data_IF_412997274997
#
_entry.id   IF_412997274997
#
_cell.length_a   1.000
_cell.length_b   1.000
_cell.length_c   1.000
_cell.angle_alpha   90.00
_cell.angle_beta   90.00
_cell.angle_gamma   90.00
#
_symmetry.space_group_name_H-M   'P 1'
#
loop_
_entity.id
_entity.type
_entity.pdbx_description
1 polymer ?
#
# COMPACT_ATOMS: atom_id res chain seq x y z
N UNK A 1 20.15 -9.39 3.34
CA UNK A 1 20.63 -8.11 4.10
C UNK A 1 18.69 -7.49 3.82
N UNK A 2 18.52 -6.75 2.93
CA UNK A 2 17.73 -5.61 2.36
C UNK A 2 16.10 -6.21 3.65
N UNK A 3 15.83 -8.18 3.62
CA UNK A 3 14.89 -8.35 3.83
C UNK A 3 15.31 -8.06 5.38
N UNK A 4 16.23 -8.14 6.10
CA UNK A 4 16.00 -7.81 7.67
C UNK A 4 15.83 -6.46 7.75
N UNK A 5 17.04 -5.61 7.30
CA UNK A 5 16.88 -3.98 7.68
C UNK A 5 15.21 -3.62 7.30
N UNK A 6 15.20 -3.96 6.26
CA UNK A 6 13.48 -3.91 5.84
C UNK A 6 12.33 -4.18 6.45
N UNK A 7 12.42 -5.44 7.28
CA UNK A 7 11.07 -5.46 7.92
C UNK A 7 10.49 -4.80 8.72
N UNK A 8 9.15 -4.72 8.73
CA UNK A 8 8.27 -4.02 9.51
C UNK A 8 7.85 -5.09 10.85
N UNK A 9 8.64 -5.98 11.20
CA UNK A 9 8.34 -7.07 12.60
C UNK A 9 8.71 -6.23 13.59
N UNK A 10 7.78 -6.52 14.55
CA UNK A 10 8.43 -6.72 15.92
C UNK A 10 9.67 -6.34 16.57
N UNK A 11 10.46 -5.46 16.87
CA UNK A 11 11.73 -5.18 17.45
C UNK A 11 12.74 -4.74 16.40
N UNK A 12 12.07 -4.70 15.28
CA UNK A 12 12.65 -4.11 14.26
C UNK A 12 13.19 -2.38 14.46
N UNK A 13 13.78 -1.59 13.49
CA UNK A 13 14.02 -0.45 13.38
C UNK A 13 12.68 0.06 12.63
N UNK A 14 12.39 -0.43 11.37
CA UNK A 14 11.32 0.02 10.88
C UNK A 14 9.48 0.06 11.72
N UNK A 15 9.61 -0.83 13.12
CA UNK A 15 8.17 -0.61 13.67
C UNK A 15 8.96 -0.37 15.14
N UNK A 16 9.85 0.33 15.74
CA UNK A 16 10.09 0.61 16.66
C UNK A 16 9.77 2.26 16.13
N UNK A 17 10.96 2.65 14.84
CA UNK A 17 10.83 4.35 15.21
C UNK A 17 9.16 4.50 14.55
N UNK A 18 8.13 3.78 14.12
CA UNK A 18 6.81 3.84 13.50
C UNK A 18 6.02 4.34 15.17
N UNK A 19 6.46 3.30 16.07
CA UNK A 19 6.06 3.50 17.57
C UNK A 19 6.23 4.32 18.06
N UNK A 20 7.32 5.07 18.02
CA UNK A 20 8.05 6.05 18.43
C UNK A 20 7.51 7.62 17.72
N UNK A 21 6.66 7.97 16.23
CA UNK A 21 6.11 8.19 15.83
C UNK A 21 7.08 8.96 15.08
N UNK A 22 8.21 8.49 14.70
CA UNK A 22 9.44 9.50 14.45
C UNK A 22 9.39 9.12 13.12
N UNK A 23 9.05 8.22 11.94
CA UNK A 23 8.87 8.01 11.03
C UNK A 23 7.35 7.40 10.18
N UNK A 24 7.04 7.79 8.80
CA UNK A 24 6.10 7.07 8.29
C UNK A 24 6.08 6.15 7.51
N UNK A 25 7.63 5.31 7.26
CA UNK A 25 8.08 4.99 5.97
C UNK A 25 9.40 4.83 5.80
N UNK A 26 9.94 3.09 6.22
CA UNK A 26 11.48 3.08 5.71
C UNK A 26 11.07 2.07 4.80
N UNK A 27 12.22 1.73 3.61
CA UNK A 27 12.17 1.37 2.78
C UNK A 27 13.53 1.12 2.36
N UNK A 28 14.23 -0.10 2.19
CA UNK A 28 15.26 -0.91 2.24
C UNK A 28 15.29 -1.38 0.54
N UNK A 29 16.67 -0.69 -0.16
CA UNK A 29 16.85 -1.88 -1.83
C UNK A 29 18.17 -1.52 -1.74
N UNK A 30 18.02 -2.56 -2.86
CA UNK A 30 19.59 -3.17 -3.25
C UNK A 30 20.32 -2.69 -4.31
N UNK A 31 20.99 -2.41 -5.07
CA UNK A 31 21.60 -2.76 -6.55
C UNK A 31 23.24 -3.18 -6.60
N UNK A 32 22.84 -4.08 -6.59
CA UNK A 32 24.58 -5.22 -5.93
C UNK A 32 25.01 -5.05 -7.22
N UNK A 33 24.85 -4.71 -8.33
CA UNK A 33 25.30 -4.60 -9.46
C UNK A 33 24.95 -3.53 -10.53
N UNK A 34 25.58 -2.12 -9.95
CA UNK A 34 25.53 -1.13 -10.74
C UNK A 34 26.48 -0.88 -11.50
N UNK A 35 26.03 -0.42 -12.93
CA UNK A 35 27.23 -0.42 -14.15
C UNK A 35 28.40 -1.68 -13.87
N UNK A 36 28.47 -2.86 -13.15
CA UNK A 36 29.38 -3.48 -13.42
C UNK A 36 30.48 -3.26 -12.71
N UNK A 37 30.43 -2.09 -11.79
CA UNK A 37 31.55 -1.81 -10.89
C UNK A 37 31.58 -1.47 -9.34
N UNK A 38 30.40 -1.50 -9.17
CA UNK A 38 29.86 -1.42 -7.36
C UNK A 38 28.70 -1.54 -7.29
N UNK A 39 28.15 -2.05 -6.15
CA UNK A 39 26.53 -1.89 -5.52
C UNK A 39 25.95 -1.09 -4.43
N UNK A 40 25.41 -0.62 -4.65
CA UNK A 40 24.66 0.05 -3.42
C UNK A 40 23.27 -0.61 -2.75
N UNK A 41 23.31 -0.38 -1.09
CA UNK A 41 22.30 -0.39 -0.27
C UNK A 41 21.74 0.92 0.22
N UNK A 42 20.67 0.78 0.00
CA UNK A 42 19.48 2.23 -0.11
C UNK A 42 18.75 2.01 1.53
N UNK A 43 19.05 2.90 2.54
CA UNK A 43 17.84 2.78 3.02
C UNK A 43 17.03 4.32 2.60
N UNK A 44 15.52 4.56 2.51
CA UNK A 44 15.16 5.52 2.18
C UNK A 44 13.94 5.85 3.47
N UNK A 45 14.06 6.77 4.14
CA UNK A 45 13.05 6.93 5.68
C UNK A 45 12.47 8.65 5.55
N UNK A 46 11.19 8.30 5.48
CA UNK A 46 10.24 9.29 5.79
C UNK A 46 9.98 9.65 7.41
N UNK A 47 10.39 10.73 7.06
CA UNK A 47 10.44 11.37 8.68
C UNK A 47 9.47 11.99 8.70
N UNK A 48 9.09 12.05 10.00
CA UNK A 48 7.60 13.53 10.54
C UNK A 48 8.45 14.65 11.09
N UNK A 49 7.74 15.46 11.50
CA UNK A 49 8.42 16.55 12.20
C UNK A 49 9.31 16.42 13.30
N UNK A 50 8.86 15.38 14.31
CA UNK A 50 9.29 15.20 15.24
C UNK A 50 11.04 14.11 14.96
N UNK A 51 10.34 13.05 14.13
CA UNK A 51 12.15 12.62 12.98
C UNK A 51 13.18 13.20 12.56
N UNK A 52 12.35 14.43 12.03
CA UNK A 52 13.64 15.45 11.44
C UNK A 52 13.96 16.18 12.63
N UNK A 53 13.61 16.70 13.74
CA UNK A 53 14.51 16.93 14.71
C UNK A 53 15.20 16.18 15.76
N UNK A 54 14.90 13.93 15.43
CA UNK A 54 15.68 13.26 16.20
C UNK A 54 15.96 12.53 15.33
N UNK A 55 16.62 13.05 13.84
CA UNK A 55 17.07 12.45 13.08
C UNK A 55 18.49 11.54 12.99
N UNK A 56 19.19 12.39 13.68
CA UNK A 56 20.66 11.46 14.13
C UNK A 56 20.01 10.28 14.99
N UNK A 57 19.12 10.11 16.31
CA UNK A 57 18.69 9.26 16.62
C UNK A 57 18.56 8.26 16.07
N UNK A 58 17.69 8.83 14.28
CA UNK A 58 16.66 7.34 13.90
C UNK A 58 18.24 6.85 12.74
N UNK A 59 19.44 7.87 12.35
CA UNK A 59 20.94 6.95 11.89
C UNK A 59 21.44 6.50 13.01
N UNK A 60 21.02 6.38 14.21
CA UNK A 60 22.19 5.63 15.32
C UNK A 60 21.25 4.25 15.31
N UNK A 61 19.97 4.12 15.55
CA UNK A 61 19.13 3.49 15.65
C UNK A 61 19.04 2.41 14.17
N UNK A 62 19.55 2.66 13.45
CA UNK A 62 19.91 1.67 11.72
C UNK A 62 20.74 1.11 11.75
N UNK A 63 22.41 2.04 12.34
CA UNK A 63 23.28 2.01 12.26
C UNK A 63 23.63 0.58 13.36
N UNK A 64 23.04 0.90 14.94
CA UNK A 64 22.77 -0.02 15.75
C UNK A 64 22.16 -1.83 15.41
N UNK A 65 20.99 -1.58 14.59
CA UNK A 65 20.46 -2.85 13.93
C UNK A 65 21.87 -3.28 13.18
N UNK A 66 22.10 -2.87 12.58
CA UNK A 66 23.51 -2.89 11.24
C UNK A 66 24.49 -4.00 12.11
N UNK A 67 24.57 -3.52 12.90
CA UNK A 67 25.83 -3.73 14.04
C UNK A 67 25.09 -4.96 14.54
N UNK A 68 24.25 -5.33 15.23
CA UNK A 68 23.06 -6.17 15.76
C UNK A 68 22.88 -7.65 14.39
N UNK A 69 22.46 -7.40 13.32
CA UNK A 69 22.72 -8.40 12.08
C UNK A 69 23.69 -8.73 11.96
N UNK A 70 25.42 -7.98 12.25
CA UNK A 70 26.55 -8.51 11.68
C UNK A 70 27.20 -9.54 12.96
N UNK A 71 26.46 -8.96 14.49
CA UNK A 71 26.86 -9.94 15.35
C UNK A 71 26.00 -11.30 15.68
N UNK A 72 24.73 -11.63 15.35
CA UNK A 72 23.99 -12.56 15.33
C UNK A 72 24.05 -13.11 14.34
N UNK A 73 24.77 -12.53 12.86
CA UNK A 73 24.51 -13.16 11.89
C UNK A 73 23.48 -13.35 10.86
N UNK A 74 23.37 -14.02 9.85
CA UNK A 74 22.05 -14.01 8.90
C UNK A 74 21.79 -15.36 9.10
N UNK A 75 20.81 -15.92 9.74
CA UNK A 75 20.32 -17.08 10.19
C UNK A 75 19.85 -18.34 8.14
N UNK A 76 20.41 -19.29 8.02
CA UNK A 76 19.65 -19.92 6.99
C UNK A 76 18.23 -20.02 6.90
N UNK A 77 17.36 -19.89 7.81
CA UNK A 77 15.86 -19.80 7.96
C UNK A 77 15.62 -18.85 6.94
N UNK A 78 16.11 -17.14 7.21
CA UNK A 78 15.67 -16.33 6.15
C UNK A 78 15.80 -16.48 4.85
N UNK A 79 17.09 -17.49 4.52
CA UNK A 79 17.28 -17.41 3.19
C UNK A 79 16.34 -18.01 2.52
N UNK A 80 15.85 -19.71 3.51
CA UNK A 80 15.00 -20.43 3.24
C UNK A 80 13.60 -20.18 3.02
N UNK A 81 13.35 -19.11 3.88
CA UNK A 81 12.06 -18.16 3.30
C UNK A 81 11.73 -17.60 2.27
N UNK A 82 13.16 -16.94 2.13
CA UNK A 82 12.72 -16.39 0.65
C UNK A 82 13.22 -16.70 -0.58
N UNK A 83 13.68 -18.21 -0.42
CA UNK A 83 13.86 -19.46 -1.59
C UNK A 83 12.12 -19.46 -1.36
N UNK A 84 11.45 -19.91 -0.21
CA UNK A 84 10.34 -20.84 -0.67
C UNK A 84 8.89 -19.40 -1.16
N UNK A 85 9.11 -18.28 -1.15
CA UNK A 85 8.59 -17.61 -1.32
C UNK A 85 8.89 -17.15 -3.13
N UNK A 86 10.06 -17.14 -3.70
CA UNK A 86 10.81 -17.05 -5.04
C UNK A 86 9.82 -17.83 -5.44
N UNK A 87 10.47 -19.52 -5.03
CA UNK A 87 9.70 -20.63 -6.43
C UNK A 87 8.36 -20.70 -6.02
N UNK A 88 7.19 -20.54 -4.80
CA UNK A 88 5.95 -20.30 -5.29
C UNK A 88 5.74 -18.93 -6.19
N UNK A 89 6.32 -18.35 -5.99
CA UNK A 89 5.87 -16.68 -7.30
C UNK A 89 6.34 -17.16 -8.54
N UNK A 90 7.43 -18.25 -8.98
CA UNK A 90 8.05 -18.84 -10.24
C UNK A 90 6.93 -19.99 -10.33
N UNK A 91 6.40 -21.14 -9.65
CA UNK A 91 5.61 -21.96 -9.97
C UNK A 91 4.21 -21.58 -10.27
N UNK A 92 3.71 -20.34 -10.05
CA UNK A 92 2.50 -19.88 -10.60
C UNK A 92 2.44 -18.37 -11.01
N UNK A 93 3.51 -18.25 -11.87
CA UNK A 93 3.79 -17.52 -12.75
C UNK A 93 2.81 -16.78 -13.31
N UNK A 94 2.18 -15.47 -13.45
CA UNK A 94 0.97 -15.16 -14.32
C UNK A 94 1.58 -14.46 -15.67
N UNK A 95 0.53 -15.02 -16.58
CA UNK A 95 1.09 -14.37 -17.83
C UNK A 95 0.85 -12.82 -18.12
N UNK A 96 1.55 -11.85 -17.88
CA UNK A 96 2.21 -10.49 -17.80
C UNK A 96 1.47 -9.92 -19.54
N UNK A 97 1.98 -8.54 -19.44
CA UNK A 97 1.86 -7.85 -20.19
C UNK A 97 2.89 -8.46 -21.71
N UNK A 98 2.66 -8.96 -22.70
CA UNK A 98 3.98 -9.35 -23.91
C UNK A 98 5.25 -8.59 -24.17
N UNK A 99 4.51 -7.14 -23.82
CA UNK A 99 5.73 -6.29 -24.46
C UNK A 99 6.74 -6.41 -23.24
N UNK A 100 6.35 -6.02 -22.35
CA UNK A 100 6.85 -6.01 -20.96
C UNK A 100 7.57 -6.93 -20.54
N UNK A 101 7.07 -8.75 -20.58
CA UNK A 101 7.71 -9.89 -20.74
C UNK A 101 8.90 -9.81 -21.86
N UNK A 102 8.80 -9.71 -23.06
CA UNK A 102 10.28 -9.57 -24.29
C UNK A 102 11.08 -8.47 -23.74
N UNK A 103 10.61 -7.15 -23.43
CA UNK A 103 11.63 -6.32 -22.98
C UNK A 103 12.63 -6.87 -21.49
N UNK A 104 11.61 -7.10 -20.83
CA UNK A 104 12.78 -7.84 -19.76
C UNK A 104 13.50 -9.01 -19.70
N UNK A 105 12.93 -9.59 -20.62
CA UNK A 105 13.47 -11.19 -20.80
C UNK A 105 14.98 -10.99 -22.01
N UNK A 106 15.00 -9.87 -22.74
CA UNK A 106 16.03 -9.20 -23.30
C UNK A 106 16.77 -8.54 -22.89
N UNK A 107 16.57 -8.17 -21.64
CA UNK A 107 17.64 -7.19 -20.91
C UNK A 107 17.81 -7.85 -19.91
N UNK A 108 17.62 -9.50 -19.33
CA UNK A 108 18.03 -10.10 -18.69
C UNK A 108 19.09 -11.30 -19.19
N UNK A 109 18.81 -11.25 -20.75
CA UNK A 109 19.80 -12.10 -21.73
C UNK A 109 21.31 -11.28 -21.60
N UNK A 110 21.44 -10.00 -21.41
CA UNK A 110 22.51 -9.29 -21.29
C UNK A 110 23.48 -9.71 -19.64
N UNK A 111 23.03 -10.14 -18.84
CA UNK A 111 23.38 -10.46 -17.56
C UNK A 111 23.53 -11.69 -17.35
N UNK A 112 22.63 -12.60 -17.49
CA UNK A 112 22.54 -14.15 -17.64
C UNK A 112 22.19 -14.58 -18.55
N UNK A 113 23.29 -15.96 -18.36
CA UNK A 113 22.63 -17.32 -19.64
C UNK A 113 20.58 -17.47 -19.86
N UNK A 114 21.32 -17.08 -21.17
CA UNK A 114 19.59 -17.17 -22.24
C UNK A 114 19.01 -18.73 -21.41
N UNK A 115 19.20 -19.62 -21.02
CA UNK A 115 18.79 -20.68 -20.75
C UNK A 115 18.02 -20.34 -19.20
N UNK A 116 18.23 -19.15 -18.45
CA UNK A 116 18.42 -18.83 -17.01
C UNK A 116 17.43 -17.63 -17.07
N UNK A 117 17.33 -16.81 -18.45
CA UNK A 117 16.62 -15.60 -18.40
C UNK A 117 15.59 -15.40 -17.62
N UNK A 118 14.36 -16.47 -17.73
CA UNK A 118 13.21 -16.71 -17.34
C UNK A 118 13.59 -16.74 -15.87
N UNK A 119 14.09 -17.83 -15.13
CA UNK A 119 14.26 -17.81 -13.89
C UNK A 119 15.27 -16.93 -13.12
N UNK A 120 15.38 -16.35 -13.51
CA UNK A 120 16.61 -15.74 -12.66
C UNK A 120 16.51 -14.81 -11.81
N UNK A 121 15.36 -13.91 -11.90
CA UNK A 121 14.71 -13.30 -10.90
C UNK A 121 14.56 -14.26 -9.72
N UNK A 122 14.11 -15.45 -9.48
CA UNK A 122 13.65 -16.21 -8.54
C UNK A 122 14.53 -17.31 -8.10
N UNK A 123 16.08 -17.59 -8.94
CA UNK A 123 16.80 -18.58 -8.16
C UNK A 123 17.90 -18.42 -7.43
N UNK A 124 17.34 -19.19 -6.43
CA UNK A 124 18.36 -18.72 -5.67
C UNK A 124 18.60 -19.80 -4.88
N UNK A 125 19.86 -20.72 -4.87
CA UNK A 125 19.86 -22.07 -5.05
C UNK A 125 20.80 -22.10 -3.69
N UNK A 126 21.83 -21.48 -3.14
CA UNK A 126 22.51 -21.79 -2.24
C UNK A 126 22.65 -20.30 -1.37
N UNK A 127 22.60 -21.11 0.24
CA UNK A 127 22.67 -19.97 1.17
C UNK A 127 24.13 -20.17 1.46
N UNK A 128 24.97 -18.72 1.40
CA UNK A 128 26.61 -18.41 1.20
C UNK A 128 26.39 -17.34 2.15
N UNK A 129 26.80 -18.07 3.27
CA UNK A 129 26.74 -16.94 4.93
C UNK A 129 28.26 -16.02 4.65
N UNK A 130 29.06 -16.71 4.07
CA UNK A 130 30.17 -15.73 4.02
C UNK A 130 29.99 -14.65 3.15
N UNK A 131 29.32 -15.03 1.64
CA UNK A 131 29.41 -13.39 0.95
C UNK A 131 28.49 -12.76 2.08
N UNK A 132 27.86 -13.43 2.47
CA UNK A 132 26.29 -12.50 3.07
C UNK A 132 27.60 -11.35 4.40
N UNK A 133 28.30 -12.00 4.91
CA UNK A 133 28.85 -11.79 6.29
C UNK A 133 30.35 -10.94 5.48
N UNK A 134 30.46 -11.09 4.36
CA UNK A 134 31.38 -10.36 3.27
C UNK A 134 30.99 -9.12 2.92
N UNK A 135 29.33 -8.83 2.69
CA UNK A 135 28.88 -7.76 2.55
C UNK A 135 28.33 -6.70 3.58
N UNK A 136 28.03 -7.68 4.67
CA UNK A 136 27.99 -6.69 5.55
C UNK A 136 28.86 -6.38 6.41
N UNK A 137 30.15 -7.19 6.57
CA UNK A 137 31.36 -5.67 6.85
C UNK A 137 31.49 -4.78 6.12
N UNK A 138 31.20 -4.66 4.87
CA UNK A 138 31.38 -2.98 4.32
C UNK A 138 30.61 -1.89 4.23
N UNK A 139 29.11 -2.68 5.54
CA UNK A 139 28.16 -1.03 6.15
C UNK A 139 28.75 -0.75 6.96
N UNK A 140 29.84 0.28 6.78
CA UNK A 140 30.35 0.73 7.75
C UNK A 140 30.06 2.25 8.13
N UNK A 141 30.30 3.57 9.24
CA UNK A 141 29.88 4.94 9.18
C UNK A 141 30.79 5.64 8.22
N UNK A 142 32.06 5.28 7.48
CA UNK A 142 33.17 5.58 6.83
C UNK A 142 32.80 5.16 5.12
N UNK A 143 31.77 4.71 4.57
CA UNK A 143 30.89 4.29 3.73
C UNK A 143 29.54 4.46 3.01
N UNK A 144 29.10 5.40 4.60
CA UNK A 144 28.14 6.09 4.42
C UNK A 144 27.62 7.00 4.08
N UNK A 145 26.48 7.13 3.04
CA UNK A 145 26.58 8.67 2.56
C UNK A 145 24.48 8.84 3.44
N UNK A 146 24.38 10.23 3.64
CA UNK A 146 23.10 10.98 4.16
C UNK A 146 22.37 11.60 3.46
N UNK A 147 21.55 11.47 3.39
CA UNK A 147 21.39 12.73 2.52
C UNK A 147 20.10 12.78 3.59
N UNK A 148 19.96 14.15 3.60
CA UNK A 148 18.98 15.15 4.35
C UNK A 148 17.69 16.11 3.42
N UNK A 149 16.40 15.40 2.98
CA UNK A 149 16.17 16.10 2.02
C UNK A 149 14.60 17.13 2.80
N UNK A 150 15.08 18.63 2.93
CA UNK A 150 14.28 19.16 2.96
C UNK A 150 14.11 20.24 2.57
N UNK A 151 12.87 21.69 2.73
CA UNK A 151 13.11 22.63 2.31
C UNK A 151 14.00 23.69 3.08
N UNK A 152 13.81 23.30 4.52
CA UNK A 152 14.89 23.86 5.81
C UNK A 152 16.40 23.56 6.01
N UNK A 153 16.58 22.90 5.02
CA UNK A 153 18.32 22.44 5.20
C UNK A 153 18.97 23.74 4.82
N UNK A 154 20.09 23.75 5.41
CA UNK A 154 21.35 24.51 4.93
C UNK A 154 22.05 24.28 3.61
N UNK A 155 22.10 24.96 2.68
CA UNK A 155 22.62 24.97 1.11
C UNK A 155 23.14 26.22 0.82
N UNK A 156 24.56 26.41 0.04
CA UNK A 156 25.70 26.93 -0.34
C UNK A 156 26.02 26.78 -1.78
N UNK A 157 25.34 25.58 -2.25
CA UNK A 157 25.57 25.47 -3.71
C UNK A 157 23.90 25.35 -4.38
N UNK A 158 23.97 25.34 -6.04
CA UNK A 158 23.04 24.98 -6.46
C UNK A 158 23.45 23.61 -7.65
N UNK A 159 22.16 23.13 -8.01
CA UNK A 159 22.06 22.34 -9.22
C UNK A 159 22.10 22.83 -10.29
N UNK A 160 22.89 21.92 -11.49
CA UNK A 160 23.39 22.65 -12.87
C UNK A 160 22.16 22.84 -13.48
N UNK A 161 21.03 22.00 -13.41
CA UNK A 161 20.21 21.80 -14.62
C UNK A 161 19.07 21.86 -14.00
N UNK A 162 18.76 21.90 -12.52
CA UNK A 162 17.00 21.64 -11.43
C UNK A 162 17.42 22.80 -10.81
N UNK A 163 16.15 23.08 -10.57
CA UNK A 163 15.92 24.24 -8.90
C UNK A 163 16.21 23.42 -7.99
N UNK A 164 17.16 22.77 -7.91
CA UNK A 164 17.59 21.98 -6.44
C UNK A 164 18.85 22.85 -5.71
N UNK A 165 18.82 23.40 -4.64
CA UNK A 165 20.37 23.77 -3.95
C UNK A 165 20.74 22.90 -2.56
N UNK A 166 21.41 22.86 -2.37
CA UNK A 166 21.93 21.49 -1.97
C UNK A 166 23.60 22.00 -0.96
N UNK A 167 24.15 21.48 0.15
CA UNK A 167 25.34 21.40 0.90
C UNK A 167 25.55 20.32 0.72
N UNK A 168 27.26 20.05 0.68
CA UNK A 168 28.12 18.87 1.45
C UNK A 168 28.91 18.99 2.50
N UNK A 169 28.75 18.03 3.43
CA UNK A 169 29.58 18.06 4.73
C UNK A 169 29.87 16.26 4.68
N UNK A 170 31.17 17.05 5.25
CA UNK A 170 31.98 15.85 6.04
C UNK A 170 30.88 14.93 6.99
N UNK A 171 30.76 13.65 7.11
CA UNK A 171 30.39 13.06 8.74
C UNK A 171 31.43 13.19 9.70
N UNK A 172 31.01 13.73 10.65
CA UNK A 172 32.52 13.89 11.74
C UNK A 172 32.36 12.80 12.65
N UNK A 173 33.61 12.80 13.20
CA UNK A 173 34.34 11.81 14.21
C UNK A 173 32.91 11.85 15.49
N UNK A 174 32.62 12.99 15.42
CA UNK A 174 31.89 13.69 16.96
C UNK A 174 30.48 12.69 16.44
N UNK A 175 29.80 13.07 15.37
CA UNK A 175 28.58 12.80 14.71
C UNK A 175 28.37 11.35 14.84
N UNK A 176 29.37 10.28 14.55
CA UNK A 176 29.84 9.02 14.62
C UNK A 176 29.75 8.47 16.05
N UNK A 177 30.59 9.27 16.64
CA UNK A 177 30.43 8.93 18.42
C UNK A 177 29.11 8.92 18.95
N UNK A 178 28.51 9.91 18.70
CA UNK A 178 27.19 10.51 18.68
C UNK A 178 26.34 9.11 18.87
N UNK A 179 26.19 8.30 17.45
CA UNK A 179 25.45 6.99 17.28
C UNK A 179 25.86 6.16 17.84
N UNK A 180 27.26 6.01 18.35
CA UNK A 180 27.40 5.21 19.42
C UNK A 180 26.63 4.88 20.41
N UNK A 181 26.89 5.87 20.70
CA UNK A 181 26.57 6.47 22.74
C UNK A 181 24.89 6.70 23.03
N UNK A 182 24.07 6.64 21.65
CA UNK A 182 22.85 6.94 21.37
C UNK A 182 21.93 5.76 22.47
N UNK A 183 20.83 6.22 23.14
CA UNK A 183 20.34 4.76 23.87
C UNK A 183 19.98 3.96 22.77
N UNK A 184 20.32 2.75 23.41
CA UNK A 184 19.85 1.71 22.58
C UNK A 184 18.61 1.20 22.42
N UNK A 185 17.76 1.04 21.49
CA UNK A 185 16.38 0.24 21.58
C UNK A 185 16.21 -0.79 21.85
N UNK A 186 15.03 -2.19 21.96
CA UNK A 186 15.38 -3.06 22.52
C UNK A 186 15.07 -3.85 20.76
N UNK A 187 16.05 -4.10 19.76
CA UNK A 187 16.12 -4.42 18.41
C UNK A 187 16.03 -5.70 18.72
N UNK A 188 15.51 -6.33 17.72
CA UNK A 188 15.45 -7.89 17.48
C UNK A 188 15.31 -8.06 15.79
N UNK A 189 16.12 -9.21 15.55
CA UNK A 189 15.82 -9.83 14.55
C UNK A 189 14.31 -10.22 13.99
N UNK A 190 13.61 -10.24 12.62
CA UNK A 190 12.26 -10.36 12.26
C UNK A 190 11.91 -12.29 12.78
N UNK A 191 10.80 -12.13 13.59
CA UNK A 191 10.59 -13.18 13.16
C UNK A 191 10.31 -13.98 11.42
N UNK A 192 10.09 -15.75 11.87
CA UNK A 192 10.14 -16.22 10.18
C UNK A 192 8.20 -16.16 10.25
N UNK A 193 8.08 -15.53 8.96
CA UNK A 193 7.06 -15.47 8.32
C UNK A 193 5.92 -16.60 8.30
N UNK A 194 5.03 -16.76 8.89
CA UNK A 194 4.06 -17.49 9.11
C UNK A 194 2.66 -17.90 8.36
N UNK A 195 2.35 -16.65 7.38
CA UNK A 195 1.45 -16.43 5.99
C UNK A 195 1.95 -17.33 4.86
N UNK A 196 3.79 -17.96 4.92
CA UNK A 196 4.24 -18.29 3.81
C UNK A 196 2.70 -19.43 3.44
N UNK A 197 2.62 -19.82 2.11
CA UNK A 197 1.45 -20.62 1.84
C UNK A 197 2.04 -22.00 1.42
N UNK A 198 1.72 -23.36 2.02
CA UNK A 198 2.08 -24.90 2.42
C UNK A 198 1.00 -25.54 1.46
N UNK A 199 0.11 -24.76 1.22
CA UNK A 199 -1.16 -25.89 0.50
C UNK A 199 -1.53 -24.88 -0.97
N UNK A 200 -1.18 -25.64 -1.62
CA UNK A 200 -2.21 -24.92 -3.52
C UNK A 200 -2.78 -25.68 -4.07
N UNK A 201 -3.90 -26.29 -2.85
CA UNK A 201 -4.91 -26.84 -3.51
C UNK A 201 -6.13 -26.46 -4.42
N UNK A 202 -6.56 -26.79 -5.40
CA UNK A 202 -7.37 -26.10 -6.04
C UNK A 202 -8.67 -26.53 -5.46
N UNK A 203 -9.57 -25.53 -5.47
CA UNK A 203 -10.98 -25.91 -4.70
C UNK A 203 -11.96 -25.70 -6.08
N UNK A 204 -11.71 -25.81 -7.56
CA UNK A 204 -12.35 -25.88 -8.11
C UNK A 204 -14.03 -25.76 -8.21
N UNK A 205 -14.73 -25.22 -8.32
CA UNK A 205 -16.11 -25.41 -8.25
C UNK A 205 -16.32 -25.52 -10.30
N UNK A 206 -17.70 -25.29 -10.37
CA UNK A 206 -17.49 -25.26 -12.15
C UNK A 206 -17.28 -23.95 -12.07
N UNK A 207 -16.40 -23.75 -13.22
CA UNK A 207 -16.06 -22.79 -13.80
C UNK A 207 -17.13 -21.53 -14.22
N UNK A 208 -17.68 -20.33 -13.79
CA UNK A 208 -18.90 -19.56 -14.20
C UNK A 208 -18.59 -18.38 -14.73
N UNK A 209 -19.38 -17.98 -15.61
CA UNK A 209 -18.96 -16.73 -16.53
C UNK A 209 -19.57 -15.61 -15.87
N UNK A 210 -19.98 -15.38 -14.98
CA UNK A 210 -20.74 -14.81 -13.93
C UNK A 210 -20.35 -14.62 -12.57
N UNK A 211 -20.73 -13.58 -11.53
CA UNK A 211 -20.96 -13.77 -10.37
C UNK A 211 -22.21 -14.22 -9.68
N UNK A 212 -22.00 -15.43 -8.63
CA UNK A 212 -23.24 -15.72 -8.26
C UNK A 212 -23.40 -15.41 -6.81
N UNK A 213 -24.91 -15.10 -6.26
CA UNK A 213 -25.35 -14.74 -5.03
C UNK A 213 -25.52 -16.11 -4.39
N UNK A 214 -24.20 -16.47 -3.47
CA UNK A 214 -24.39 -18.16 -2.78
C UNK A 214 -24.96 -17.88 -1.68
N UNK A 215 -24.73 -16.55 -0.91
CA UNK A 215 -25.26 -16.28 0.64
C UNK A 215 -25.60 -15.58 0.82
N UNK A 216 -27.02 -15.24 1.51
CA UNK A 216 -27.57 -14.20 1.80
C UNK A 216 -28.00 -14.31 3.23
N UNK A 217 -27.54 -14.04 4.67
CA UNK A 217 -27.79 -14.36 5.91
C UNK A 217 -27.33 -12.80 6.38
N UNK A 218 -28.28 -12.29 7.71
CA UNK A 218 -28.09 -11.52 8.37
C UNK A 218 -27.54 -9.74 7.61
N UNK A 219 -28.12 -9.32 6.88
CA UNK A 219 -27.83 -8.17 5.90
C UNK A 219 -26.61 -8.35 4.98
N UNK A 220 -25.66 -10.01 5.06
CA UNK A 220 -24.47 -10.00 4.50
C UNK A 220 -25.22 -10.67 3.19
N UNK A 221 -24.54 -9.91 2.09
CA UNK A 221 -24.28 -10.57 0.81
C UNK A 221 -23.38 -10.95 0.04
N UNK A 222 -23.02 -12.32 -0.23
CA UNK A 222 -22.07 -12.71 -0.20
C UNK A 222 -22.14 -13.43 -1.83
N UNK A 223 -21.01 -13.10 -3.15
CA UNK A 223 -20.93 -13.74 -3.99
C UNK A 223 -19.44 -14.25 -4.47
N UNK A 224 -19.87 -15.18 -5.21
CA UNK A 224 -18.56 -15.76 -5.32
C UNK A 224 -18.57 -16.51 -7.23
N UNK A 225 -17.32 -15.87 -7.67
CA UNK A 225 -17.19 -16.28 -9.07
C UNK A 225 -15.73 -16.59 -9.51
N UNK A 226 -15.90 -17.86 -9.34
CA UNK A 226 -14.83 -19.07 -9.88
C UNK A 226 -14.65 -18.70 -11.62
N UNK A 227 -13.20 -18.29 -11.58
CA UNK A 227 -12.67 -17.72 -13.08
C UNK A 227 -11.96 -18.63 -13.89
N UNK A 228 -12.98 -19.39 -14.96
CA UNK A 228 -12.01 -20.11 -16.08
C UNK A 228 -10.82 -19.96 -16.14
N UNK A 229 -10.60 -18.47 -16.56
CA UNK A 229 -9.05 -17.99 -16.79
C UNK A 229 -8.16 -18.67 -15.85
N UNK A 230 -8.33 -18.70 -14.78
CA UNK A 230 -7.33 -18.33 -13.31
C UNK A 230 -7.55 -20.07 -12.98
N UNK A 231 -8.56 -20.98 -13.21
CA UNK A 231 -8.85 -22.11 -12.63
C UNK A 231 -7.46 -22.71 -12.10
N UNK A 232 -6.66 -22.45 -12.56
CA UNK A 232 -5.28 -23.47 -12.52
C UNK A 232 -4.52 -23.09 -11.19
N UNK A 233 -5.30 -21.54 -11.03
CA UNK A 233 -4.18 -20.78 -10.01
C UNK A 233 -4.58 -20.89 -8.58
N UNK A 234 -3.93 -21.37 -7.69
CA UNK A 234 -4.18 -21.45 -5.95
C UNK A 234 -4.46 -19.76 -5.49
N UNK A 235 -4.97 -19.07 -5.92
CA UNK A 235 -5.08 -17.29 -6.08
C UNK A 235 -6.22 -17.18 -5.96
N UNK A 236 -6.34 -16.45 -4.85
CA UNK A 236 -8.10 -15.09 -5.32
C UNK A 236 -7.91 -13.91 -4.74
N UNK A 237 -9.32 -13.28 -4.74
CA UNK A 237 -9.10 -12.42 -4.28
C UNK A 237 -10.67 -12.19 -3.48
N UNK A 238 -10.38 -11.57 -2.52
CA UNK A 238 -11.38 -11.03 -1.45
C UNK A 238 -11.71 -10.31 -1.19
N UNK A 239 -12.90 -9.25 -1.46
CA UNK A 239 -13.54 -8.63 -1.47
C UNK A 239 -14.70 -8.00 -0.14
N UNK A 240 -14.19 -7.17 0.78
CA UNK A 240 -15.39 -6.93 2.18
C UNK A 240 -15.90 -5.62 2.00
N UNK A 241 -16.88 -5.08 1.68
CA UNK A 241 -17.87 -4.07 1.74
C UNK A 241 -18.49 -3.98 2.69
N UNK A 242 -18.00 -2.88 3.60
CA UNK A 242 -18.74 -2.24 4.67
C UNK A 242 -19.64 -1.06 4.24
N UNK A 243 -20.75 -1.67 3.43
CA UNK A 243 -20.92 -0.15 2.67
C UNK A 243 -22.08 0.94 3.72
N UNK A 244 -22.04 2.10 3.60
CA UNK A 244 -22.69 3.07 4.77
C UNK A 244 -22.25 4.39 3.44
N UNK A 245 -23.95 5.26 3.34
CA UNK A 245 -23.67 6.43 2.99
C UNK A 245 -23.28 7.70 3.99
N UNK A 246 -22.77 7.16 4.93
CA UNK A 246 -22.44 8.44 5.26
C UNK A 246 -21.50 9.16 4.62
N UNK A 247 -20.74 8.83 4.02
CA UNK A 247 -18.70 9.65 3.41
C UNK A 247 -19.76 10.34 2.11
N UNK A 248 -21.23 10.03 1.52
CA UNK A 248 -21.64 10.48 0.50
C UNK A 248 -22.26 11.78 0.83
N UNK A 249 -23.16 11.79 2.24
CA UNK A 249 -23.86 12.67 2.78
C UNK A 249 -22.86 13.81 3.13
N UNK A 250 -21.63 13.89 4.21
CA UNK A 250 -21.26 14.51 4.57
C UNK A 250 -19.44 14.73 4.45
N UNK A 251 -18.99 15.64 4.00
CA UNK A 251 -17.47 16.23 3.64
C UNK A 251 -17.18 15.45 4.83
N UNK A 252 -17.21 15.87 6.20
CA UNK A 252 -16.42 15.43 7.40
C UNK A 252 -16.41 14.23 7.20
N UNK A 253 -17.29 13.42 7.22
CA UNK A 253 -17.53 11.91 7.33
C UNK A 253 -16.32 11.21 6.29
N UNK A 254 -16.16 11.21 4.99
CA UNK A 254 -15.34 11.12 3.56
C UNK A 254 -13.89 11.55 4.67
N UNK A 255 -13.98 12.72 5.01
CA UNK A 255 -12.44 12.75 5.65
C UNK A 255 -12.18 12.08 6.87
N UNK A 256 -13.15 11.75 7.93
CA UNK A 256 -12.86 10.57 8.77
C UNK A 256 -12.54 9.23 8.09
N UNK A 257 -13.47 8.74 7.26
CA UNK A 257 -13.15 7.09 6.57
C UNK A 257 -11.86 7.49 5.89
N UNK A 258 -11.15 8.66 5.68
CA UNK A 258 -9.87 8.38 4.13
C UNK A 258 -8.81 8.48 5.71
N UNK A 259 -8.64 9.28 6.66
CA UNK A 259 -7.89 9.10 7.91
C UNK A 259 -7.77 7.70 8.79
N UNK A 260 -9.54 7.29 8.67
CA UNK A 260 -9.08 5.87 9.28
C UNK A 260 -8.75 4.71 8.35
N UNK A 261 -8.94 5.13 6.72
CA UNK A 261 -8.04 4.18 6.12
C UNK A 261 -6.87 3.92 6.09
N UNK A 262 -5.88 5.41 6.29
CA UNK A 262 -4.85 5.75 6.42
C UNK A 262 -4.32 5.33 7.40
N UNK A 263 -4.58 5.64 9.18
CA UNK A 263 -3.97 5.21 9.91
C UNK A 263 -4.63 3.40 9.95
N UNK A 264 -5.46 2.32 9.76
CA UNK A 264 -5.38 1.17 9.96
C UNK A 264 -4.26 0.45 8.92
N UNK A 265 -3.84 1.09 7.73
CA UNK A 265 -3.01 0.57 7.08
C UNK A 265 -1.67 0.66 7.40
N UNK A 266 -1.44 2.06 8.13
CA UNK A 266 0.16 2.27 8.90
C UNK A 266 -0.06 1.03 10.06
N UNK A 267 -0.99 1.15 10.70
CA UNK A 267 -0.73 0.45 11.89
C UNK A 267 -0.72 -1.13 11.58
N UNK A 268 -1.73 -1.93 9.89
CA UNK A 268 -0.86 -3.23 9.58
C UNK A 268 0.06 -3.00 8.88
N UNK A 269 0.50 -1.98 8.23
CA UNK A 269 2.10 -2.35 7.67
C UNK A 269 3.09 -3.57 7.44
N UNK A 270 3.30 -3.68 9.37
CA UNK A 270 4.09 -5.19 9.53
C UNK A 270 3.30 -6.49 8.91
N UNK A 271 1.91 -6.85 9.40
CA UNK A 271 1.01 -7.16 9.18
C UNK A 271 0.88 -8.07 7.11
N UNK A 272 0.81 -6.47 6.32
CA UNK A 272 0.61 -5.88 4.70
C UNK A 272 1.94 -6.74 4.50
N UNK A 273 3.23 -6.11 5.09
CA UNK A 273 4.74 -6.54 4.67
C UNK A 273 5.07 -8.53 4.49
N UNK A 274 4.17 -9.17 6.27
CA UNK A 274 4.33 -10.50 6.07
C UNK A 274 3.48 -11.06 5.09
N UNK A 275 2.48 -10.65 4.69
CA UNK A 275 1.33 -10.62 3.76
C UNK A 275 2.03 -10.69 2.01
N UNK A 276 2.72 -10.07 2.22
CA UNK A 276 3.16 -9.38 0.52
C UNK A 276 4.37 -10.69 0.41
N UNK A 277 5.32 -10.79 1.19
CA UNK A 277 6.59 -11.35 1.34
C UNK A 277 5.66 -13.19 0.65
N UNK A 278 4.94 -13.26 1.42
CA UNK A 278 4.06 -14.70 1.58
C UNK A 278 3.64 -14.97 -0.02
N UNK A 279 3.30 -13.71 -1.11
CA UNK A 279 2.51 -13.68 -2.03
C UNK A 279 1.64 -13.25 -1.70
N UNK A 280 0.63 -12.90 -0.87
CA UNK A 280 -1.02 -11.71 -0.89
C UNK A 280 -0.44 -10.46 -0.52
N UNK A 281 -1.92 -9.56 -0.49
CA UNK A 281 -2.23 -8.50 0.08
C UNK A 281 -2.71 -8.67 1.19
N UNK A 282 -2.84 -7.20 1.88
CA UNK A 282 -3.98 -6.61 2.57
C UNK A 282 -4.13 -5.19 1.96
N UNK A 283 -4.99 -4.66 2.33
CA UNK A 283 -5.88 -3.33 2.19
C UNK A 283 -7.13 -2.90 2.35
N UNK A 284 -6.81 -1.67 3.22
CA UNK A 284 -8.14 -1.12 3.50
C UNK A 284 -8.53 -0.04 2.81
N UNK A 285 -9.68 0.27 1.98
CA UNK A 285 -10.04 1.45 1.11
C UNK A 285 -10.93 2.13 2.06
N UNK A 286 -10.91 3.26 0.98
CA UNK A 286 -13.15 3.97 1.77
C UNK A 286 -13.66 3.95 0.25
N UNK A 287 -14.57 3.53 0.08
CA UNK A 287 -15.29 2.84 -1.16
C UNK A 287 -16.86 3.08 -0.64
N UNK A 288 -17.63 3.81 -0.30
CA UNK A 288 -18.80 4.15 -0.18
C UNK A 288 -18.95 3.54 1.29
N UNK A 289 -17.93 3.80 1.84
CA UNK A 289 -17.94 3.64 3.28
C UNK A 289 -16.69 2.57 3.42
N UNK A 290 -15.80 1.52 3.96
CA UNK A 290 -15.08 0.97 3.52
C UNK A 290 -14.95 -0.11 3.23
N UNK A 291 -14.07 -0.62 2.27
CA UNK A 291 -13.63 -1.94 1.96
C UNK A 291 -12.18 -2.64 2.48
N UNK A 292 -12.48 -3.59 2.55
CA UNK A 292 -11.11 -4.52 2.77
C UNK A 292 -10.93 -5.91 1.97
N UNK A 293 -9.70 -5.68 1.15
CA UNK A 293 -9.26 -6.51 0.59
C UNK A 293 -8.01 -7.57 0.39
N UNK A 294 -8.35 -8.74 0.85
CA UNK A 294 -7.09 -9.39 0.72
C UNK A 294 -7.19 -10.13 -0.71
N UNK A 295 -6.14 -10.35 -1.12
CA UNK A 295 -5.90 -10.85 -2.37
C UNK A 295 -4.87 -11.81 -2.80
N UNK A 296 -4.27 -12.73 -3.87
CA UNK A 296 -2.59 -13.63 -3.41
C UNK A 296 -3.55 -15.01 -3.45
N UNK A 297 -2.33 -15.97 -2.55
CA UNK A 297 -2.27 -17.33 -2.45
C UNK A 297 -3.61 -17.75 -1.47
N UNK A 298 -4.44 -18.15 -1.62
CA UNK A 298 -5.72 -18.77 -0.82
C UNK A 298 -5.70 -19.43 0.68
N UNK A 299 -3.88 -20.13 0.64
CA UNK A 299 -3.93 -21.11 1.84
C UNK A 299 -4.27 -20.53 3.04
N UNK A 300 -3.49 -19.35 3.13
CA UNK A 300 -3.48 -18.09 4.73
C UNK A 300 -4.16 -17.25 4.87
N UNK A 301 -4.81 -17.15 3.67
CA UNK A 301 -5.81 -15.94 3.35
C UNK A 301 -7.35 -15.75 4.99
N UNK A 302 -7.17 -17.11 5.12
CA UNK A 302 -8.44 -16.74 6.62
C UNK A 302 -7.98 -16.51 7.59
N UNK A 303 -6.29 -16.53 7.83
CA UNK A 303 -5.31 -16.36 8.98
C UNK A 303 -5.43 -14.79 9.04
N UNK A 304 -4.79 -14.60 7.84
CA UNK A 304 -4.42 -12.75 7.76
C UNK A 304 -5.77 -11.99 7.61
N UNK A 305 -6.74 -12.89 7.17
CA UNK A 305 -8.58 -11.70 7.03
C UNK A 305 -8.59 -11.93 9.02
N UNK A 306 -8.40 -12.87 9.65
CA UNK A 306 -9.08 -12.80 11.25
C UNK A 306 -7.97 -11.83 11.46
N UNK A 307 -6.84 -12.16 11.18
CA UNK A 307 -5.97 -10.65 11.75
C UNK A 307 -6.55 -9.34 11.64
N UNK A 308 -6.32 -9.34 9.95
CA UNK A 308 -7.32 -7.67 9.82
C UNK A 308 -8.75 -7.67 10.44
N UNK A 309 -9.49 -8.29 10.36
CA UNK A 309 -10.56 -8.05 11.11
C UNK A 309 -10.45 -7.41 12.61
N UNK A 310 -9.71 -8.26 12.96
CA UNK A 310 -9.40 -7.74 14.90
C UNK A 310 -8.91 -6.49 14.85
N UNK A 311 -8.14 -5.91 13.87
CA UNK A 311 -7.75 -4.55 14.08
C UNK A 311 -8.68 -3.51 13.23
N UNK A 312 -9.73 -3.99 12.98
CA UNK A 312 -10.16 -2.60 12.28
C UNK A 312 -11.29 -1.52 13.23
N UNK A 313 -11.13 -1.86 14.47
CA UNK A 313 -11.35 -0.91 15.76
C UNK A 313 -9.86 -0.79 16.36
N UNK A 314 -9.10 0.00 15.06
CA UNK A 314 -7.72 0.41 15.96
C UNK A 314 -7.66 1.60 17.16
N UNK A 315 -7.11 2.11 18.05
CA UNK A 315 -6.64 2.76 18.50
C UNK A 315 -5.82 3.30 18.61
N UNK A 316 -6.19 5.16 18.75
CA UNK A 316 -5.39 5.70 17.76
C UNK A 316 -5.33 7.07 19.41
N UNK A 317 -4.21 7.58 19.35
CA UNK A 317 -4.18 8.73 20.51
C UNK A 317 -3.97 10.18 19.31
N UNK A 318 -4.59 11.14 20.50
CA UNK A 318 -4.03 12.61 19.48
C UNK A 318 -3.25 12.85 18.59
N UNK A 319 -1.94 12.12 18.90
CA UNK A 319 -0.43 12.54 18.16
C UNK A 319 -0.49 11.87 16.91
N UNK A 320 -0.98 10.80 16.75
CA UNK A 320 -0.97 9.45 15.61
C UNK A 320 -1.97 10.43 14.88
N UNK A 321 -3.08 10.77 15.56
CA UNK A 321 -4.57 11.56 15.16
C UNK A 321 -4.15 12.78 14.02
N UNK A 322 -3.52 13.46 14.64
CA UNK A 322 -2.84 14.71 14.40
C UNK A 322 -2.05 14.50 12.94
N UNK A 323 -0.81 13.54 13.36
CA UNK A 323 -0.30 13.45 12.25
C UNK A 323 -0.58 12.88 10.66
N UNK A 324 -1.18 12.18 10.55
CA UNK A 324 -2.59 11.75 9.58
C UNK A 324 -3.06 12.66 9.39
N UNK A 325 -3.80 13.77 9.89
CA UNK A 325 -4.44 14.83 9.67
C UNK A 325 -3.65 15.82 8.77
N UNK A 326 -2.04 16.09 9.63
CA UNK A 326 -1.06 16.69 8.98
C UNK A 326 -0.98 16.22 7.59
N UNK A 327 -0.72 14.84 7.50
CA UNK A 327 -0.23 14.22 5.88
C UNK A 327 -1.57 14.36 5.05
N UNK A 328 -2.51 14.18 5.33
CA UNK A 328 -4.12 14.13 4.44
C UNK A 328 -3.95 15.40 4.02
N UNK A 329 -4.20 17.06 5.12
CA UNK A 329 -3.76 18.22 4.28
C UNK A 329 -2.74 18.31 3.28
N UNK A 330 -1.85 18.33 3.73
CA UNK A 330 -0.48 18.16 2.52
C UNK A 330 -1.24 17.46 1.35
N UNK A 331 -1.48 16.10 1.78
CA UNK A 331 -1.61 15.42 0.22
C UNK A 331 -2.79 15.66 -0.52
N UNK A 332 -3.71 16.35 -0.06
CA UNK A 332 -4.62 17.22 -0.90
C UNK A 332 -4.49 18.61 -1.34
N UNK A 333 -3.59 19.62 -0.60
CA UNK A 333 -2.99 20.55 -0.98
C UNK A 333 -1.83 20.20 -2.12
N UNK A 334 -0.90 19.60 -2.49
CA UNK A 334 -0.42 18.86 -3.69
C UNK A 334 -1.12 18.84 -4.66
N UNK A 335 -2.04 18.36 -4.57
CA UNK A 335 -3.14 18.11 -5.93
C UNK A 335 -3.17 19.20 -7.18
N UNK A 336 -3.32 20.54 -5.71
CA UNK A 336 -3.13 21.85 -6.80
C UNK A 336 -1.63 22.09 -7.09
N UNK A 337 -0.76 21.25 -7.49
CA UNK A 337 0.70 21.22 -8.08
C UNK A 337 0.81 20.08 -8.95
N UNK A 338 -0.24 19.33 -9.14
CA UNK A 338 -0.11 18.48 -10.02
C UNK A 338 -0.87 18.67 -12.06
N UNK A 339 -0.24 18.05 -12.69
CA UNK A 339 -0.24 18.08 -13.95
C UNK A 339 -2.04 18.67 -14.16
N UNK A 340 -2.10 20.24 -15.20
CA UNK A 340 -3.38 20.93 -15.52
C UNK A 340 -4.29 19.61 -15.69
N UNK A 341 -4.31 18.77 -16.22
CA UNK A 341 -5.41 17.68 -16.73
C UNK A 341 -5.12 17.20 -15.53
N UNK A 342 -4.79 16.46 -14.77
CA UNK A 342 -5.15 16.10 -13.41
C UNK A 342 -6.21 16.62 -12.70
N UNK A 343 -5.82 18.15 -12.30
CA UNK A 343 -6.58 19.21 -11.62
C UNK A 343 -8.04 19.20 -12.60
N UNK A 344 -7.84 19.24 -13.56
CA UNK A 344 -9.36 18.98 -14.56
C UNK A 344 -10.02 18.12 -14.08
N UNK A 345 -9.06 17.18 -14.46
CA UNK A 345 -10.31 15.70 -14.04
C UNK A 345 -10.60 15.42 -12.64
N UNK A 346 -9.88 16.13 -11.56
CA UNK A 346 -10.25 16.15 -10.00
C UNK A 346 -11.57 17.21 -9.64
N UNK A 347 -11.64 18.45 -10.44
CA UNK A 347 -12.69 19.20 -10.75
C UNK A 347 -13.96 18.66 -11.38
N UNK A 348 -13.63 18.17 -12.63
CA UNK A 348 -15.07 17.20 -13.00
C UNK A 348 -15.82 16.15 -11.86
N UNK A 349 -14.36 15.26 -11.85
CA UNK A 349 -15.20 14.05 -10.73
C UNK A 349 -15.96 14.61 -9.70
N UNK A 350 -15.20 15.96 -8.99
CA UNK A 350 -16.06 16.51 -7.82
C UNK A 350 -17.63 17.11 -8.38
N UNK A 351 -17.89 17.58 -9.52
CA UNK A 351 -19.02 18.20 -9.98
C UNK A 351 -19.84 17.09 -10.12
N UNK A 352 -19.64 16.25 -10.68
CA UNK A 352 -20.50 14.79 -11.25
C UNK A 352 -20.67 13.76 -10.74
N UNK A 353 -19.79 13.52 -9.73
CA UNK A 353 -19.90 12.73 -8.88
C UNK A 353 -20.36 12.93 -7.55
N UNK A 354 -21.32 11.64 -6.98
CA UNK A 354 -21.55 11.73 -5.35
C UNK A 354 -21.26 11.40 -4.45
N UNK A 355 -20.28 12.27 -3.59
CA UNK A 355 -19.46 11.86 -2.49
C UNK A 355 -17.78 11.94 -2.68
N UNK A 356 -18.04 12.88 -4.14
CA UNK A 356 -16.61 13.45 -4.34
C UNK A 356 -16.69 15.05 -4.18
N UNK A 357 -15.81 15.91 -3.59
CA UNK A 357 -15.88 17.06 -2.45
C UNK A 357 -14.23 18.04 -3.36
N UNK A 358 -14.20 19.10 -3.99
CA UNK A 358 -13.45 19.72 -3.82
C UNK A 358 -11.98 19.74 -2.63
N UNK A 359 -11.19 20.12 -3.32
CA UNK A 359 -9.99 20.00 -2.20
C UNK A 359 -9.86 21.17 -1.28
N UNK A 360 -10.69 22.20 -1.38
CA UNK A 360 -11.03 23.41 -0.39
C UNK A 360 -11.95 22.83 0.97
N UNK A 361 -12.94 21.90 0.34
CA UNK A 361 -13.94 21.47 1.19
C UNK A 361 -13.18 20.24 1.98
N UNK A 362 -12.17 19.56 1.74
CA UNK A 362 -11.71 18.63 1.71
C UNK A 362 -10.78 18.68 2.85
N UNK A 363 -10.30 19.85 2.88
CA UNK A 363 -8.89 20.24 3.54
C UNK A 363 -9.72 21.22 4.80
N UNK A 364 -11.00 22.17 4.91
CA UNK A 364 -11.45 22.92 5.89
C UNK A 364 -12.31 21.75 6.82
N UNK A 365 -12.84 20.80 5.93
CA UNK A 365 -13.09 19.75 7.12
C UNK A 365 -12.13 18.88 7.72
N UNK A 366 -11.07 18.49 7.21
CA UNK A 366 -9.84 18.12 8.10
C UNK A 366 -9.37 19.24 9.06
N UNK A 367 -9.26 20.16 8.89
CA UNK A 367 -9.05 21.46 9.92
C UNK A 367 -9.52 21.37 10.78
N UNK A 368 -11.33 21.28 10.90
CA UNK A 368 -12.01 21.11 12.06
C UNK A 368 -12.52 19.71 12.35
N UNK A 369 -11.97 18.88 11.97
CA UNK A 369 -12.14 17.20 12.51
C UNK A 369 -11.38 16.77 13.81
N UNK A 370 -12.14 16.25 14.91
CA UNK A 370 -11.54 16.01 15.77
C UNK A 370 -11.40 14.36 16.05
N UNK A 371 -10.18 13.94 16.89
CA UNK A 371 -10.44 12.31 17.17
C UNK A 371 -11.78 11.91 17.35
N UNK A 372 -12.79 12.29 18.61
CA UNK A 372 -13.67 11.84 18.75
C UNK A 372 -14.68 12.11 17.39
N UNK A 373 -15.00 12.88 16.59
CA UNK A 373 -15.07 12.76 15.38
C UNK A 373 -15.04 11.57 14.19
N UNK A 374 -14.04 11.51 14.26
CA UNK A 374 -13.05 10.09 13.66
C UNK A 374 -13.91 8.69 14.21
N UNK A 375 -13.48 8.51 15.62
CA UNK A 375 -14.06 7.50 16.04
C UNK A 375 -15.46 7.29 15.96
N UNK A 376 -16.53 8.59 16.36
CA UNK A 376 -17.91 8.72 15.99
C UNK A 376 -18.22 7.52 14.75
N UNK A 377 -17.33 8.40 13.72
CA UNK A 377 -17.77 8.45 12.46
C UNK A 377 -17.39 6.75 12.05
N UNK A 378 -16.58 6.21 12.63
CA UNK A 378 -16.12 4.68 12.15
C UNK A 378 -17.21 3.84 13.06
N UNK A 379 -17.19 4.31 14.16
CA UNK A 379 -18.39 3.00 14.63
C UNK A 379 -19.76 3.47 14.27
N UNK A 380 -20.24 4.14 13.61
CA UNK A 380 -21.21 4.43 13.05
C UNK A 380 -21.30 3.95 11.88
N UNK A 381 -20.41 3.41 10.94
CA UNK A 381 -20.26 2.55 10.06
C UNK A 381 -20.20 0.91 10.16
N UNK A 382 -19.40 0.57 11.15
CA UNK A 382 -19.44 -0.66 11.47
C UNK A 382 -20.57 -0.82 12.32
N UNK A 383 -21.22 -0.10 12.95
CA UNK A 383 -22.34 -0.61 13.41
C UNK A 383 -23.67 -0.37 12.83
N UNK A 384 -23.79 0.58 11.60
CA UNK A 384 -25.01 0.39 10.94
C UNK A 384 -24.31 0.64 9.19
N UNK A 385 -24.57 -0.28 8.89
CA UNK A 385 -24.24 -1.17 6.99
C UNK A 385 -24.46 -1.95 6.38
N UNK A 386 -23.94 -2.09 5.14
CA UNK A 386 -24.54 -3.18 4.37
C UNK A 386 -23.59 -3.96 4.09
N UNK A 387 -23.47 -5.13 4.30
CA UNK A 387 -21.94 -5.92 3.69
C UNK A 387 -22.40 -6.71 2.37
N UNK A 388 -21.41 -6.93 2.04
CA UNK A 388 -21.18 -7.09 0.48
C UNK A 388 -19.85 -7.98 0.63
N UNK A 389 -19.65 -9.47 0.37
CA UNK A 389 -18.47 -9.98 0.11
C UNK A 389 -18.43 -10.47 -1.27
N UNK A 390 -17.15 -10.26 -2.24
CA UNK A 390 -16.93 -11.26 -3.31
C UNK A 390 -15.59 -11.66 -2.98
N UNK A 391 -15.86 -13.37 -3.60
CA UNK A 391 -14.60 -13.91 -3.87
C UNK A 391 -14.36 -14.25 -5.11
N UNK A 392 -13.55 -13.84 -5.58
CA UNK A 392 -12.75 -14.29 -6.87
C UNK A 392 -11.82 -15.24 -6.58
N UNK A 393 -11.58 -16.22 -8.11
CA UNK A 393 -10.52 -17.40 -8.19
C UNK A 393 -10.75 -18.69 -7.20
N UNK A 394 -9.33 -19.00 -6.53
CA UNK A 394 -9.81 -20.36 -6.04
C UNK A 394 -10.76 -20.36 -4.69
N UNK A 395 -11.80 -20.18 -4.26
CA UNK A 395 -13.05 -20.13 -3.53
C UNK A 395 -13.73 -21.43 -4.13
N UNK A 396 -14.41 -21.83 -2.89
CA UNK A 396 -15.69 -22.54 -2.94
C UNK A 396 -16.82 -21.76 -2.08
N UNK A 397 -18.13 -22.63 -2.18
CA UNK A 397 -19.28 -21.97 -1.05
C UNK A 397 -18.49 -22.13 0.28
N UNK A 398 -18.22 -23.38 0.64
CA UNK A 398 -17.76 -23.75 1.95
C UNK A 398 -17.11 -22.86 2.67
N UNK A 399 -15.83 -22.34 1.95
CA UNK A 399 -14.06 -21.17 2.52
C UNK A 399 -15.20 -20.06 2.17
N UNK A 400 -15.83 -19.99 1.26
CA UNK A 400 -16.62 -18.71 1.60
C UNK A 400 -17.81 -18.28 2.48
N UNK A 401 -18.11 -19.47 3.41
CA UNK A 401 -19.26 -19.43 4.10
C UNK A 401 -18.33 -18.99 5.61
N UNK A 402 -17.23 -19.97 5.64
CA UNK A 402 -16.23 -19.10 7.08
C UNK A 402 -15.79 -17.85 6.78
N UNK A 403 -15.41 -17.38 5.37
CA UNK A 403 -15.45 -16.08 6.05
C UNK A 403 -16.98 -15.23 5.81
N UNK A 404 -17.47 -15.44 5.70
CA UNK A 404 -19.23 -15.15 6.31
C UNK A 404 -18.98 -14.89 7.70
N UNK A 405 -18.94 -16.45 8.31
CA UNK A 405 -18.93 -16.46 9.47
C UNK A 405 -18.01 -15.43 10.38
N UNK A 406 -16.31 -15.56 10.03
CA UNK A 406 -15.29 -14.68 10.80
C UNK A 406 -16.14 -13.18 10.50
N UNK A 407 -16.19 -12.62 9.42
CA UNK A 407 -16.97 -11.11 9.18
C UNK A 407 -18.19 -10.89 9.96
N UNK A 408 -19.03 -12.50 9.96
CA UNK A 408 -20.04 -11.63 11.26
C UNK A 408 -19.48 -11.79 12.51
N UNK A 409 -18.80 -12.52 13.01
CA UNK A 409 -18.45 -12.70 14.77
C UNK A 409 -17.76 -11.07 14.71
N UNK A 410 -16.45 -10.90 13.69
CA UNK A 410 -15.34 -9.93 13.87
C UNK A 410 -16.43 -8.24 13.91
N UNK A 411 -17.60 -8.35 13.10
CA UNK A 411 -18.22 -6.65 13.26
C UNK A 411 -19.70 -7.32 13.47
N UNK A 412 -19.94 -7.85 15.29
CA UNK A 412 -21.47 -8.14 15.49
C UNK A 412 -22.11 -6.80 15.56
N UNK A 413 -22.63 -6.05 14.17
CA UNK A 413 -22.92 -4.93 14.13
C UNK A 413 -24.52 -4.79 13.91
N UNK A 414 -25.56 -4.18 14.54
CA UNK A 414 -26.27 -3.89 13.98
C UNK A 414 -26.45 -3.55 12.49
N UNK A 415 -26.88 -4.47 11.34
CA UNK A 415 -27.21 -4.14 10.46
C UNK A 415 -28.35 -3.40 9.54
N UNK A 416 -27.85 -2.21 8.62
CA UNK A 416 -28.99 -1.65 8.35
C UNK A 416 -29.94 -2.48 6.75
N UNK A 417 -30.99 -2.34 7.31
CA UNK A 417 -31.91 -3.45 5.85
C UNK A 417 -32.10 -2.42 4.55
N UNK A 418 -31.84 -1.22 4.99
CA UNK A 418 -32.34 -0.46 4.02
C UNK A 418 -30.51 -0.53 2.89
N UNK A 419 -31.41 -0.71 1.44
CA UNK A 419 -30.03 -0.60 0.60
C UNK A 419 -29.38 0.80 0.68
N UNK A 420 -28.26 0.70 0.52
CA UNK A 420 -27.13 1.75 0.43
C UNK A 420 -27.27 2.26 -0.98
N UNK A 421 -27.19 3.70 -0.88
CA UNK A 421 -27.09 4.64 -2.03
C UNK A 421 -26.20 4.41 -3.26
N UNK A 422 -25.99 3.77 -4.00
CA UNK A 422 -24.90 4.17 -4.82
C UNK A 422 -24.63 5.23 -5.32
N UNK A 423 -23.14 5.43 -5.58
CA UNK A 423 -22.67 6.43 -6.04
C UNK A 423 -23.16 7.00 -7.43
N UNK A 424 -23.76 8.42 -7.23
CA UNK A 424 -24.69 9.24 -8.34
C UNK A 424 -24.19 9.65 -8.97
N UNK A 425 -24.40 10.13 -10.67
CA UNK A 425 -23.70 10.95 -11.74
C UNK A 425 -24.84 11.75 -11.75
N UNK A 426 -24.49 13.38 -11.62
CA UNK A 426 -25.15 14.49 -12.14
C UNK A 426 -25.03 14.69 -14.24
N UNK A 427 -25.80 13.68 -14.86
CA UNK A 427 -25.42 14.32 -16.02
C UNK A 427 -25.93 15.57 -16.72
N UNK A 428 -25.78 16.38 -17.56
CA UNK A 428 -26.54 17.71 -18.36
C UNK A 428 -27.34 17.06 -19.47
N UNK A 429 -28.69 17.54 -19.27
CA UNK A 429 -29.96 17.21 -20.26
C UNK A 429 -29.54 16.90 -21.75
N UNK A 430 -29.87 16.09 -22.54
CA UNK A 430 -29.52 16.71 -23.50
C UNK A 430 -29.48 18.09 -24.57
N UNK A 431 -28.92 18.38 -25.11
CA UNK A 431 -28.59 19.86 -25.93
C UNK A 431 -27.99 20.67 -24.58
N UNK A 432 -27.71 20.31 -23.12
CA UNK A 432 -27.33 21.25 -22.33
C UNK A 432 -25.65 20.75 -22.40
N UNK A 433 -25.21 21.51 -22.13
CA UNK A 433 -23.73 21.86 -21.90
C UNK A 433 -23.03 22.30 -20.44
N UNK A 434 -22.19 21.92 -19.91
CA UNK A 434 -21.89 22.65 -18.55
C UNK A 434 -20.37 23.27 -18.89
N UNK A 435 -20.03 24.10 -18.94
CA UNK A 435 -18.59 24.57 -19.07
C UNK A 435 -17.90 24.84 -17.97
N UNK A 436 -16.76 24.94 -17.15
CA UNK A 436 -16.29 25.15 -16.13
C UNK A 436 -14.87 25.73 -16.26
N UNK A 437 -14.81 26.22 -15.97
CA UNK A 437 -13.22 27.55 -15.76
C UNK A 437 -12.76 27.12 -14.75
N UNK A 438 -11.41 27.12 -14.59
CA UNK A 438 -10.46 27.12 -12.93
C UNK A 438 -9.35 27.52 -13.41
N UNK A 439 -9.66 28.48 -12.62
CA UNK A 439 -7.55 28.93 -12.45
C UNK A 439 -6.87 27.92 -11.41
N UNK A 440 -5.65 28.32 -11.80
CA UNK A 440 -4.50 26.75 -11.42
C UNK A 440 -3.72 27.51 -11.07
N UNK A 441 -2.61 26.99 -10.13
CA UNK A 441 -1.26 28.18 -9.74
C UNK A 441 0.35 27.59 -10.72
N UNK A 442 -0.62 26.46 -11.71
CA UNK A 442 0.63 25.95 -12.89
C UNK A 442 0.55 26.87 -13.91
N UNK A 443 1.51 27.27 -14.70
CA UNK A 443 1.63 28.29 -15.66
C UNK A 443 1.57 27.34 -17.23
N UNK A 444 0.48 26.30 -17.20
CA UNK A 444 0.14 25.74 -17.90
C UNK A 444 -1.41 25.57 -18.20
N UNK A 445 -1.71 24.94 -19.19
CA UNK A 445 -3.39 24.64 -19.78
C UNK A 445 -3.78 23.42 -19.92
N UNK A 446 -5.00 23.13 -19.31
CA UNK A 446 -5.42 21.82 -19.89
C UNK A 446 -6.94 21.94 -20.02
N UNK A 447 -7.88 21.39 -21.31
CA UNK A 447 -8.52 21.44 -21.52
C UNK A 447 -9.40 19.57 -21.87
N UNK A 448 -10.58 19.50 -20.50
CA UNK A 448 -11.19 18.04 -20.54
C UNK A 448 -12.43 18.35 -21.08
N UNK A 449 -12.86 17.64 -22.44
CA UNK A 449 -13.91 17.75 -22.99
C UNK A 449 -14.55 16.21 -23.26
N UNK A 450 -15.78 16.30 -22.00
CA UNK A 450 -16.54 15.38 -21.76
C UNK A 450 -17.79 14.82 -22.75
N UNK A 451 -18.06 13.85 -23.31
CA UNK A 451 -19.49 13.82 -24.15
C UNK A 451 -19.69 12.49 -23.45
N UNK A 452 -21.27 12.17 -23.23
CA UNK A 452 -22.27 11.39 -22.42
C UNK A 452 -23.49 11.15 -23.33
N UNK A 453 -22.73 9.29 -23.65
CA UNK A 453 -23.90 8.85 -24.27
C UNK A 453 -24.50 7.84 -23.40
N UNK A 454 -26.02 8.57 -23.46
CA UNK A 454 -27.05 7.71 -22.52
C UNK A 454 -27.46 6.51 -22.35
N UNK A 455 -26.98 5.59 -23.44
CA UNK A 455 -27.67 3.93 -23.75
C UNK A 455 -25.56 3.59 -23.99
N UNK A 456 -24.95 3.04 -22.89
CA UNK A 456 -23.98 2.72 -22.87
C UNK A 456 -24.06 1.01 -23.65
N UNK A 457 -23.45 1.15 -24.42
CA UNK A 457 -23.60 -0.45 -25.46
C UNK A 457 -21.82 -0.55 -26.19
N UNK A 458 -21.19 -1.66 -26.26
CA UNK A 458 -20.48 -2.15 -27.32
C UNK A 458 -20.08 -1.35 -27.93
N UNK A 459 -20.91 -1.35 -29.12
CA UNK A 459 -21.30 -0.65 -30.23
C UNK A 459 -21.04 0.89 -30.16
N UNK A 460 -21.56 1.58 -29.25
CA UNK A 460 -21.02 2.79 -28.91
C UNK A 460 -19.71 3.24 -28.57
N UNK A 461 -19.63 2.52 -27.78
CA UNK A 461 -17.54 2.43 -27.17
C UNK A 461 -16.96 2.43 -28.25
N UNK A 462 -17.15 1.23 -29.22
CA UNK A 462 -16.67 1.13 -30.32
C UNK A 462 -16.03 2.38 -31.30
N UNK A 463 -17.64 3.05 -31.33
CA UNK A 463 -17.86 3.91 -32.46
C UNK A 463 -17.27 5.08 -31.24
N UNK A 464 -17.13 5.51 -30.40
CA UNK A 464 -16.13 6.65 -29.23
C UNK A 464 -14.90 6.38 -29.51
N UNK A 465 -14.28 5.20 -29.74
CA UNK A 465 -12.85 5.10 -29.74
C UNK A 465 -12.40 4.89 -31.33
N UNK A 466 -13.49 5.11 -32.23
CA UNK A 466 -12.81 5.40 -33.98
C UNK A 466 -12.90 6.95 -33.83
N UNK A 467 -13.41 7.34 -33.07
CA UNK A 467 -13.63 8.92 -33.07
C UNK A 467 -12.49 10.13 -31.98
N UNK A 468 -12.18 9.20 -31.08
CA UNK A 468 -10.84 9.53 -30.36
C UNK A 468 -10.10 9.72 -30.93
#
# INVERSE_FOLDING_TARGET
ITYLLGSEMPGTPAEQLKAMGLISKLNVSATPDLYGNYGSLSLDVELTDAGMQNREGIVATIMQYIELVKQQGVDSKYFSEIQTSLNNQFRFLEKGNEFGYVSNLADAMQTVPARNAINAPFYYQRFDAKAIQDVLAQLTPQRLRIWYISKQEPHDASLHFYDGKYKIADISQEEQQSWQQSPQLALNLPAVNRLLPENFALKAPQAQDKPELVIQQDSISAWLYPSQQFASQPRGVLEIFINSDVAQQQVKAKVALALWRDLYNLQQSALATEADIAGMQLRLSDANGLALSVAGFTDKQPQLLQQALASLAISVDEQGFAQAKDRFIRGVQNQSKQFPFHQAFLAYNSLVRSGNYEADAMVGAAQGLTLADLQNTVAQVLANNQMRIFAFGNYDKAALQQVVTAVAKALPAKRSEQPYSRTAFWLPKPGQALVVQKDIDVADVALVDVHIHPEPSYNQLARATVLR
#
